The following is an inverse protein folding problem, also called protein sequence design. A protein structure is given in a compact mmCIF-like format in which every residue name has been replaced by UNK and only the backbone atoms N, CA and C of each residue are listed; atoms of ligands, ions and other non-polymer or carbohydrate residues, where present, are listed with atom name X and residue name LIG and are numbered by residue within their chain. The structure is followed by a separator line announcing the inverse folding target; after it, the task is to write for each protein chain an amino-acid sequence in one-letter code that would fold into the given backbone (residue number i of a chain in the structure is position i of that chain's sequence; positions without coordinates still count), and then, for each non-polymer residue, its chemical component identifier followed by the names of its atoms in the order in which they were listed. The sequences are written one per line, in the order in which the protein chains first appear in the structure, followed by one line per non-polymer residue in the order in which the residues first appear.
data_IF_155269498294
#
_entry.id   IF_155269498294
#
_cell.length_a   1.000
_cell.length_b   1.000
_cell.length_c   1.000
_cell.angle_alpha   90.00
_cell.angle_beta   90.00
_cell.angle_gamma   90.00
#
_symmetry.space_group_name_H-M   'P 1'
#
loop_
_entity.id
_entity.type
_entity.pdbx_description
1 polymer ?
#
# COMPACT_ATOMS: atom_id res chain seq x y z
N UNK A 1 18.32 -35.56 -3.36
CA UNK A 1 17.10 -35.77 -2.82
C UNK A 1 16.71 -33.89 -2.43
N UNK A 2 15.83 -33.35 -2.96
CA UNK A 2 15.61 -31.82 -2.20
C UNK A 2 13.82 -31.92 -2.50
N UNK A 3 13.58 -32.10 -1.36
CA UNK A 3 11.98 -31.97 -1.39
C UNK A 3 11.39 -30.80 -1.69
N UNK A 4 10.61 -30.65 -2.75
CA UNK A 4 9.84 -29.76 -3.47
C UNK A 4 8.41 -29.23 -2.32
N UNK A 5 8.05 -28.61 -1.33
CA UNK A 5 7.28 -28.74 -0.60
C UNK A 5 6.24 -27.70 -1.13
N UNK A 6 4.82 -28.32 -1.84
CA UNK A 6 3.87 -27.70 -2.51
C UNK A 6 2.89 -27.67 -1.26
N UNK A 7 2.39 -26.27 -0.99
CA UNK A 7 1.07 -25.64 -0.16
C UNK A 7 0.38 -26.10 -0.78
N UNK A 8 -1.21 -26.57 -0.62
CA UNK A 8 -2.57 -26.22 -1.37
C UNK A 8 -3.40 -25.99 0.01
N UNK A 9 -3.50 -24.36 -0.59
CA UNK A 9 -4.93 -23.99 0.12
C UNK A 9 -6.43 -24.71 -0.30
N UNK A 10 -7.09 -25.25 0.30
CA UNK A 10 -8.50 -25.30 0.24
C UNK A 10 -9.32 -24.50 0.40
N UNK A 11 -9.93 -24.17 -0.28
CA UNK A 11 -10.99 -22.92 0.40
C UNK A 11 -12.73 -23.72 0.41
N UNK A 12 -13.50 -23.33 1.83
CA UNK A 12 -14.60 -24.14 1.79
C UNK A 12 -15.23 -23.12 0.84
N UNK A 13 -16.10 -23.58 0.07
CA UNK A 13 -17.55 -23.24 -1.11
C UNK A 13 -16.50 -22.43 -2.39
N UNK A 14 -16.28 -22.69 -3.42
CA UNK A 14 -15.75 -23.27 -4.52
C UNK A 14 -14.63 -23.92 -5.06
N UNK A 15 -14.95 -25.37 -5.87
CA UNK A 15 -13.73 -25.59 -5.91
C UNK A 15 -12.60 -24.99 -6.88
N UNK A 16 -12.00 -24.04 -6.66
CA UNK A 16 -10.80 -23.60 -7.43
C UNK A 16 -9.54 -23.82 -6.33
N UNK A 17 -8.66 -24.97 -7.42
CA UNK A 17 -7.18 -24.30 -7.29
C UNK A 17 -6.01 -23.53 -7.28
N UNK A 18 -5.74 -22.72 -7.47
CA UNK A 18 -4.61 -21.71 -7.50
C UNK A 18 -3.58 -22.44 -7.47
N UNK A 19 -2.58 -22.89 -7.95
CA UNK A 19 -1.70 -23.46 -7.71
C UNK A 19 -0.38 -22.27 -8.19
N UNK A 20 -0.34 -21.84 -7.22
CA UNK A 20 1.10 -20.92 -7.07
C UNK A 20 2.11 -21.20 -6.82
N UNK A 21 3.39 -20.93 -7.55
CA UNK A 21 4.66 -21.01 -7.77
C UNK A 21 5.18 -20.26 -6.46
N UNK A 22 5.79 -21.16 -5.69
CA UNK A 22 6.23 -20.30 -4.26
C UNK A 22 7.65 -19.89 -5.12
N UNK A 23 7.40 -18.81 -5.67
CA UNK A 23 9.04 -18.09 -6.45
C UNK A 23 8.63 -16.68 -6.28
N UNK A 24 7.40 -16.66 -5.98
CA UNK A 24 7.64 -14.93 -5.67
C UNK A 24 6.43 -14.42 -4.25
N UNK A 25 7.21 -15.16 -3.18
CA UNK A 25 6.42 -14.91 -1.71
C UNK A 25 8.01 -14.33 -1.25
N UNK A 26 8.00 -13.02 -1.43
CA UNK A 26 9.31 -12.32 -1.65
C UNK A 26 8.94 -11.63 0.05
N UNK A 27 9.21 -12.87 0.94
CA UNK A 27 8.68 -12.04 2.34
C UNK A 27 10.37 -11.32 2.41
N UNK A 28 10.07 -9.87 2.14
CA UNK A 28 11.49 -8.94 2.62
C UNK A 28 10.83 -8.27 3.95
N UNK A 29 11.39 -8.44 4.84
CA UNK A 29 11.81 -8.47 5.83
C UNK A 29 13.13 -7.38 5.95
N UNK A 30 13.42 -6.69 4.55
CA UNK A 30 14.82 -5.92 4.27
C UNK A 30 14.58 -4.47 5.21
N UNK A 31 15.05 -4.10 6.41
CA UNK A 31 15.61 -3.26 6.89
C UNK A 31 16.61 -2.96 6.15
N UNK A 32 16.15 -2.32 4.80
CA UNK A 32 17.27 -1.36 3.84
C UNK A 32 17.34 -0.55 4.46
N UNK A 33 17.98 0.31 4.75
CA UNK A 33 18.82 1.62 5.14
C UNK A 33 17.73 2.62 4.05
N UNK A 34 17.10 2.86 3.61
CA UNK A 34 16.73 3.62 2.54
C UNK A 34 17.43 5.11 2.46
N UNK A 35 17.53 5.42 1.61
CA UNK A 35 18.08 6.90 1.31
C UNK A 35 16.89 7.72 2.09
N UNK A 36 17.03 9.44 2.56
CA UNK A 36 16.15 10.14 2.50
C UNK A 36 15.30 10.31 1.49
N UNK A 37 15.33 10.73 0.77
CA UNK A 37 15.06 10.85 -0.65
C UNK A 37 16.16 10.50 -1.71
N UNK A 38 15.28 10.45 -2.99
CA UNK A 38 15.63 9.91 -4.12
C UNK A 38 15.04 11.19 -5.44
N UNK A 39 15.75 12.01 -5.87
CA UNK A 39 15.54 12.83 -6.47
C UNK A 39 13.82 13.92 -6.03
N UNK A 40 14.08 14.16 -4.85
CA UNK A 40 12.95 15.01 -3.92
C UNK A 40 12.05 14.03 -3.60
N UNK A 41 11.85 12.76 -3.70
CA UNK A 41 11.12 11.60 -3.48
C UNK A 41 11.63 11.03 -2.24
N UNK A 42 10.53 10.88 -1.28
CA UNK A 42 10.62 10.78 0.04
C UNK A 42 9.41 9.55 0.39
N UNK A 43 10.29 8.69 2.03
CA UNK A 43 9.33 7.72 1.94
C UNK A 43 7.95 8.38 2.44
N UNK A 44 6.35 7.70 2.06
CA UNK A 44 5.23 8.25 2.39
C UNK A 44 4.68 9.05 1.23
N UNK A 45 5.33 10.06 0.10
CA UNK A 45 5.28 10.56 -0.57
C UNK A 45 4.10 9.68 -1.14
N UNK A 46 2.71 10.70 -1.59
CA UNK A 46 1.93 10.37 -2.87
C UNK A 46 2.34 10.39 -3.66
N UNK A 47 2.11 9.71 -4.60
CA UNK A 47 2.74 9.77 -6.43
C UNK A 47 2.13 9.45 -7.61
N UNK A 48 2.07 10.16 -8.73
CA UNK A 48 1.34 9.67 -9.95
C UNK A 48 2.00 8.34 -10.92
N UNK A 49 1.48 7.46 -10.89
CA UNK A 49 2.31 6.55 -11.70
C UNK A 49 2.00 6.74 -13.04
N UNK A 50 0.23 7.06 -13.13
CA UNK A 50 -0.03 7.10 -14.63
C UNK A 50 -1.49 8.16 -15.18
N UNK A 51 -2.60 8.01 -15.63
CA UNK A 51 -3.43 8.36 -15.68
C UNK A 51 -4.30 8.15 -14.75
N UNK A 52 -4.66 7.42 -14.38
CA UNK A 52 -5.67 7.29 -12.99
C UNK A 52 -4.96 6.28 -11.71
N UNK A 53 -3.70 6.39 -11.85
CA UNK A 53 -3.33 5.17 -10.81
C UNK A 53 -2.30 5.74 -9.70
N UNK A 54 -2.37 5.77 -9.20
CA UNK A 54 -1.32 7.06 -7.61
C UNK A 54 -1.20 5.66 -6.91
N UNK A 55 0.18 6.25 -6.11
CA UNK A 55 0.60 5.03 -4.89
C UNK A 55 1.70 5.73 -3.95
N UNK A 56 1.79 5.25 -2.68
CA UNK A 56 2.55 5.88 -1.59
C UNK A 56 3.79 5.75 -1.89
N UNK A 57 4.93 6.30 -1.42
CA UNK A 57 6.11 5.40 -1.59
C UNK A 57 6.30 4.92 -0.13
N UNK A 58 6.43 3.59 -0.22
CA UNK A 58 6.89 2.74 1.09
C UNK A 58 8.34 2.45 1.32
N UNK A 59 9.22 2.21 0.05
CA UNK A 59 10.58 2.71 0.26
C UNK A 59 11.54 3.66 -0.82
N UNK A 60 12.58 4.21 -0.78
CA UNK A 60 13.45 4.79 -1.31
C UNK A 60 14.50 4.24 -1.60
N UNK A 61 14.84 3.52 -2.32
CA UNK A 61 16.49 2.88 -3.13
C UNK A 61 17.17 3.98 -3.72
N UNK A 62 18.35 3.98 -3.81
CA UNK A 62 19.31 4.64 -4.54
C UNK A 62 19.00 5.12 -6.11
N UNK A 63 18.44 3.94 -7.09
CA UNK A 63 18.24 4.56 -7.98
C UNK A 63 16.52 4.15 -8.47
N UNK A 64 15.38 3.54 -7.41
CA UNK A 64 14.11 3.08 -7.93
C UNK A 64 13.57 3.86 -6.47
N UNK A 65 12.17 3.56 -6.50
CA UNK A 65 11.27 3.75 -5.32
C UNK A 65 10.16 2.49 -5.64
N UNK A 66 9.95 2.08 -4.52
CA UNK A 66 9.13 1.08 -4.15
C UNK A 66 7.87 1.35 -3.74
N UNK A 67 6.58 1.68 -4.79
CA UNK A 67 5.60 2.58 -4.63
C UNK A 67 4.37 0.95 -4.06
N UNK A 68 3.85 1.06 -3.20
CA UNK A 68 2.09 0.58 -2.89
C UNK A 68 0.97 1.47 -3.47
N UNK A 69 0.67 0.80 -4.12
CA UNK A 69 -0.70 1.38 -5.21
C UNK A 69 -1.58 1.22 -4.81
N UNK A 70 -2.76 2.07 -4.95
CA UNK A 70 -4.17 1.88 -4.66
C UNK A 70 -4.70 0.64 -4.78
N UNK A 71 -4.73 -0.37 -5.32
CA UNK A 71 -4.78 -1.23 -5.79
C UNK A 71 -4.28 -2.20 -4.47
N UNK A 72 -3.46 -2.19 -3.41
CA UNK A 72 -2.75 -2.72 -2.44
C UNK A 72 -1.65 -3.44 -3.04
N UNK A 73 -1.09 -3.42 -4.67
CA UNK A 73 0.08 -4.11 -5.17
C UNK A 73 1.13 -3.17 -4.72
N UNK A 74 1.81 -3.29 -4.46
CA UNK A 74 3.40 -2.83 -4.71
C UNK A 74 4.29 -2.66 -5.71
N UNK A 75 4.63 -1.83 -6.08
CA UNK A 75 5.49 -1.90 -7.51
C UNK A 75 6.71 -1.22 -7.48
N UNK A 76 8.11 -1.39 -8.19
CA UNK A 76 9.07 -0.54 -8.57
C UNK A 76 9.18 0.13 -9.54
N UNK A 77 9.36 1.44 -9.53
CA UNK A 77 9.29 2.19 -10.68
C UNK A 77 10.51 3.17 -10.27
N UNK A 78 10.89 3.95 -11.53
CA UNK A 78 12.18 4.88 -11.38
C UNK A 78 11.35 6.30 -11.27
N UNK A 79 12.45 7.12 -10.71
CA UNK A 79 11.66 8.38 -11.01
C UNK A 79 11.03 9.62 -11.83
N UNK A 80 11.84 9.04 -13.00
CA UNK A 80 11.15 9.78 -14.65
C UNK A 80 10.16 9.26 -15.14
N UNK A 81 9.59 7.98 -14.31
CA UNK A 81 8.22 7.04 -14.58
C UNK A 81 7.03 7.64 -13.93
N UNK A 82 7.00 8.79 -12.99
CA UNK A 82 6.41 9.59 -11.97
C UNK A 82 6.03 10.76 -12.78
N UNK A 83 4.85 11.25 -12.51
CA UNK A 83 4.14 12.20 -12.93
C UNK A 83 4.46 13.36 -12.38
N UNK A 84 4.79 13.50 -10.74
CA UNK A 84 5.12 14.32 -9.66
C UNK A 84 4.17 13.74 -8.71
N UNK A 85 4.90 14.27 -7.49
CA UNK A 85 4.03 14.02 -6.34
C UNK A 85 2.51 14.96 -6.31
N UNK A 86 1.57 14.14 -5.37
CA UNK A 86 0.08 15.27 -4.94
C UNK A 86 -0.17 14.95 -3.41
N UNK A 87 0.59 14.93 -2.74
CA UNK A 87 1.14 15.59 -1.41
C UNK A 87 -0.14 16.55 -0.87
N UNK A 88 0.10 17.74 -1.77
CA UNK A 88 -0.53 19.09 -1.78
C UNK A 88 -2.28 18.43 -1.70
N UNK A 89 -2.13 17.44 -2.84
CA UNK A 89 -4.02 17.36 -3.55
C UNK A 89 -4.57 16.73 -2.22
N UNK A 90 -3.39 15.48 -1.48
CA UNK A 90 -3.99 14.53 -0.51
C UNK A 90 -4.75 15.67 0.85
N UNK A 91 -3.72 16.18 1.11
CA UNK A 91 -4.48 17.31 2.06
C UNK A 91 -5.31 17.92 2.35
N UNK A 92 -5.93 18.09 1.29
CA UNK A 92 -7.07 18.89 0.89
C UNK A 92 -8.17 17.86 0.57
N UNK A 93 -7.73 16.89 0.37
CA UNK A 93 -8.68 15.56 0.17
C UNK A 93 -9.43 15.65 1.63
N UNK A 94 -11.00 14.91 1.18
CA UNK A 94 -12.26 14.10 1.87
C UNK A 94 -12.49 13.21 1.51
N UNK A 95 -12.62 12.18 2.28
CA UNK A 95 -13.51 11.37 1.74
C UNK A 95 -14.63 11.03 2.74
N UNK A 96 -15.69 10.17 2.71
CA UNK A 96 -16.75 9.69 3.11
C UNK A 96 -16.92 8.36 3.62
N UNK A 97 -16.89 8.30 4.30
CA UNK A 97 -17.39 6.65 5.09
C UNK A 97 -18.97 6.23 5.13
N UNK A 98 -19.12 5.08 5.40
CA UNK A 98 -20.57 4.36 5.36
C UNK A 98 -21.44 5.19 5.68
N UNK A 99 -20.86 5.85 7.27
CA UNK A 99 -22.07 6.79 7.80
C UNK A 99 -21.45 8.51 7.59
N UNK A 100 -21.62 8.39 6.36
CA UNK A 100 -21.59 10.21 5.58
C UNK A 100 -20.32 10.94 6.35
N UNK A 101 -19.84 10.42 7.27
CA UNK A 101 -18.56 10.67 8.36
C UNK A 101 -17.43 11.32 7.42
N UNK A 102 -16.71 12.62 7.17
CA UNK A 102 -15.02 13.26 6.63
C UNK A 102 -14.67 12.37 7.19
N UNK A 103 -13.51 12.09 6.05
CA UNK A 103 -12.12 11.05 6.39
C UNK A 103 -10.96 12.15 5.67
N UNK A 104 -10.03 12.46 6.58
CA UNK A 104 -9.05 13.41 6.05
C UNK A 104 -7.80 12.79 6.49
N UNK A 105 -6.49 13.23 6.11
CA UNK A 105 -4.94 12.99 6.54
C UNK A 105 -5.11 13.38 7.92
N UNK A 106 -4.84 12.17 8.96
CA UNK A 106 -4.54 12.38 10.09
C UNK A 106 -5.76 11.55 10.76
N UNK A 107 -6.80 11.62 10.05
CA UNK A 107 -7.71 11.05 11.20
C UNK A 107 -6.83 9.50 11.67
N UNK A 108 -7.60 8.90 12.62
CA UNK A 108 -7.63 7.75 13.46
C UNK A 108 -8.88 6.99 12.64
N UNK A 109 -8.93 5.87 11.74
CA UNK A 109 -9.51 4.37 11.72
C UNK A 109 -9.37 3.53 12.02
N UNK A 110 -10.43 2.77 12.39
CA UNK A 110 -10.78 1.46 12.79
C UNK A 110 -11.46 0.10 11.23
N UNK A 111 -10.60 -0.38 10.18
CA UNK A 111 -11.22 -1.28 9.74
C UNK A 111 -12.66 -1.97 10.02
N UNK A 112 -13.37 -2.19 9.32
CA UNK A 112 -14.49 -2.43 9.38
C UNK A 112 -14.28 -4.33 8.61
N UNK A 113 -13.98 -4.14 7.36
CA UNK A 113 -13.93 -5.25 6.55
C UNK A 113 -13.03 -5.29 5.99
N UNK A 114 -12.62 -6.60 5.09
CA UNK A 114 -11.75 -7.04 3.90
C UNK A 114 -10.11 -7.48 5.24
N UNK A 115 -9.23 -7.69 4.14
CA UNK A 115 -8.10 -7.95 4.68
C UNK A 115 -7.66 -7.73 5.89
N UNK A 116 -7.76 -6.55 6.01
CA UNK A 116 -7.48 -5.77 7.54
C UNK A 116 -8.49 -5.06 8.24
N UNK A 117 -9.42 -5.95 8.34
CA UNK A 117 -10.63 -5.98 9.63
C UNK A 117 -9.57 -6.20 10.81
N UNK A 118 -10.38 -4.89 11.64
CA UNK A 118 -10.47 -5.10 13.35
C UNK A 118 -8.61 -4.34 13.14
N UNK A 119 -8.14 -3.59 12.31
CA UNK A 119 -6.56 -2.88 12.47
C UNK A 119 -7.50 -1.12 12.61
N UNK A 120 -6.88 -0.57 13.80
CA UNK A 120 -6.38 0.60 13.81
C UNK A 120 -5.18 1.15 13.18
N UNK A 121 -5.59 2.24 12.00
CA UNK A 121 -4.44 3.10 11.63
C UNK A 121 -4.71 4.61 11.27
N UNK A 122 -3.95 4.90 11.14
CA UNK A 122 -4.15 6.77 10.80
C UNK A 122 -3.79 6.89 9.73
N UNK A 123 -4.51 7.83 8.79
CA UNK A 123 -5.12 8.14 7.14
C UNK A 123 -3.51 8.91 7.31
N UNK A 124 -2.87 8.43 6.11
CA UNK A 124 -1.91 8.97 5.11
C UNK A 124 -1.94 10.12 4.38
N UNK A 125 -2.90 9.30 3.24
CA UNK A 125 -3.32 10.45 2.33
C UNK A 125 -4.84 9.71 2.00
N UNK A 126 -5.43 10.64 1.44
CA UNK A 126 -6.74 10.42 0.99
C UNK A 126 -6.71 10.69 -0.74
N UNK A 127 -7.33 9.92 -1.61
CA UNK A 127 -7.47 9.68 -2.72
C UNK A 127 -8.65 9.50 -3.45
N UNK A 128 -9.63 9.85 -3.61
CA UNK A 128 -11.04 9.57 -3.85
C UNK A 128 -11.76 8.85 -2.52
N UNK A 129 -12.51 8.03 -2.76
CA UNK A 129 -12.65 6.85 -1.83
C UNK A 129 -11.71 5.58 -1.23
N UNK A 130 -10.33 5.71 -1.78
CA UNK A 130 -9.12 5.00 -1.55
C UNK A 130 -8.05 5.54 -0.33
N UNK A 131 -8.21 5.13 1.12
CA UNK A 131 -7.03 5.76 2.32
C UNK A 131 -6.06 4.90 1.70
N UNK A 132 -4.41 5.55 2.16
CA UNK A 132 -3.43 4.98 2.16
C UNK A 132 -3.28 5.34 3.93
N UNK A 133 -3.26 4.10 4.71
CA UNK A 133 -3.30 4.34 6.12
C UNK A 133 -2.29 3.38 6.65
N UNK A 134 -1.42 4.13 7.74
CA UNK A 134 -0.21 3.73 8.32
C UNK A 134 -0.72 3.14 9.59
N UNK A 135 -0.13 1.77 9.93
CA UNK A 135 -0.16 1.38 11.12
C UNK A 135 1.35 1.05 11.81
N UNK A 136 1.67 0.83 12.87
CA UNK A 136 2.93 0.72 13.02
C UNK A 136 3.03 -0.74 14.05
N UNK A 137 1.62 -1.20 13.88
CA UNK A 137 1.61 -2.62 14.04
C UNK A 137 1.85 -3.09 12.80
N UNK A 138 1.68 -2.70 11.47
CA UNK A 138 2.20 -3.31 10.32
C UNK A 138 3.79 -3.19 10.07
N UNK A 139 3.97 -3.98 9.54
CA UNK A 139 5.32 -4.61 9.21
C UNK A 139 5.93 -3.80 7.94
N UNK A 140 4.72 -5.11 7.01
CA UNK A 140 4.54 -4.50 5.56
C UNK A 140 4.71 -3.18 4.84
N UNK A 141 5.55 -3.08 4.01
CA UNK A 141 5.46 -1.61 3.20
C UNK A 141 5.49 -0.56 4.00
N UNK A 142 6.53 -0.59 4.85
CA UNK A 142 6.83 0.61 5.47
C UNK A 142 5.36 0.88 6.38
N UNK A 143 4.55 -0.22 7.16
CA UNK A 143 3.30 0.37 7.67
C UNK A 143 2.25 0.69 7.51
N UNK A 144 2.63 0.90 5.83
CA UNK A 144 1.20 1.19 4.89
C UNK A 144 0.15 0.01 4.22
N UNK A 145 -0.66 0.27 4.72
CA UNK A 145 -1.95 -0.40 3.32
C UNK A 145 -2.93 0.54 2.94
N UNK A 146 -4.15 -0.19 1.77
CA UNK A 146 -5.01 0.31 1.26
C UNK A 146 -6.52 -0.03 1.64
N UNK A 147 -6.75 0.89 2.02
CA UNK A 147 -8.24 0.59 2.83
C UNK A 147 -9.34 1.59 1.86
N UNK A 148 -10.90 0.96 1.76
CA UNK A 148 -11.87 2.12 0.98
C UNK A 148 -12.54 2.77 1.69
N UNK A 149 -12.57 3.85 2.11
CA UNK A 149 -14.08 4.37 2.88
C UNK A 149 -15.15 4.16 1.82
N UNK A 150 -16.06 3.37 2.35
CA UNK A 150 -17.46 2.76 2.09
C UNK A 150 -18.36 2.73 3.56
#
# INVERSE_FOLDING_TARGET
GAGDWTATLLTDRASREIQVRVAVLQETSEIAAGLDSLRGYELYDLVQLGHAEVGVVVHVGSQDLRVLTNTGAARTCRPEELRGKRNHVSRRAVALDARQAQLRGGDMVNVLEGQHAGRAATVKHVHRAVLFVHSKNHTQNSGVFVVRAR
#
